data_IF_390985468194
#
_entry.id   IF_390985468194
#
_cell.length_a   1.000
_cell.length_b   1.000
_cell.length_c   1.000
_cell.angle_alpha   90.00
_cell.angle_beta   90.00
_cell.angle_gamma   90.00
#
_symmetry.space_group_name_H-M   'P 1'
#
loop_
_entity.id
_entity.type
_entity.pdbx_description
1 polymer ?
#
# COMPACT_ATOMS: atom_id res chain seq x y z
N UNK A 1 6.99 -13.87 -29.50
CA UNK A 1 7.87 -12.77 -29.27
C UNK A 1 7.60 -10.97 -29.28
N UNK A 2 6.50 -10.85 -29.94
CA UNK A 2 6.28 -9.30 -29.96
C UNK A 2 5.87 -8.98 -28.40
N UNK A 3 4.85 -9.84 -27.81
CA UNK A 3 3.96 -9.99 -26.12
C UNK A 3 5.17 -9.40 -25.40
N UNK A 4 6.77 -10.30 -25.19
CA UNK A 4 7.49 -10.07 -24.48
C UNK A 4 8.58 -8.70 -24.52
N UNK A 5 8.54 -8.20 -25.38
CA UNK A 5 8.94 -6.70 -26.07
C UNK A 5 8.06 -5.75 -25.13
N UNK A 6 6.76 -5.81 -25.44
CA UNK A 6 5.90 -4.68 -24.99
C UNK A 6 6.10 -4.46 -23.70
N UNK A 7 5.84 -6.42 -22.90
CA UNK A 7 6.01 -6.54 -21.31
C UNK A 7 7.26 -5.65 -20.57
N UNK A 8 8.86 -5.96 -21.20
CA UNK A 8 9.60 -5.52 -20.92
C UNK A 8 9.77 -3.90 -21.16
N UNK A 9 9.03 -3.11 -22.56
CA UNK A 9 9.10 -1.84 -22.33
C UNK A 9 8.11 -1.01 -21.16
N UNK A 10 7.04 -1.55 -20.58
CA UNK A 10 5.98 -1.35 -20.01
C UNK A 10 6.64 -1.48 -18.87
N UNK A 11 7.09 -2.60 -18.38
CA UNK A 11 8.03 -2.86 -16.65
C UNK A 11 9.16 -1.27 -17.05
N UNK A 12 9.43 -1.46 -18.24
CA UNK A 12 10.46 -0.02 -17.92
C UNK A 12 10.15 1.23 -17.21
N UNK A 13 9.02 1.75 -17.99
CA UNK A 13 8.16 2.64 -18.04
C UNK A 13 7.92 2.82 -16.56
N UNK A 14 7.20 1.61 -15.96
CA UNK A 14 7.02 2.30 -14.42
C UNK A 14 7.80 1.71 -13.73
N UNK A 15 9.03 1.64 -13.89
CA UNK A 15 10.15 1.57 -12.72
C UNK A 15 10.58 3.08 -13.16
N UNK A 16 10.44 3.95 -13.69
CA UNK A 16 11.44 4.92 -13.61
C UNK A 16 10.17 6.04 -13.28
N UNK A 17 8.90 6.02 -13.24
CA UNK A 17 7.55 6.43 -12.61
C UNK A 17 7.87 6.65 -11.55
N UNK A 18 7.76 5.62 -11.17
CA UNK A 18 7.69 4.60 -9.27
C UNK A 18 9.53 5.87 -8.48
N UNK A 19 10.15 5.67 -9.35
CA UNK A 19 11.49 6.16 -8.60
C UNK A 19 11.35 7.54 -8.53
N UNK A 20 10.70 8.31 -9.73
CA UNK A 20 11.31 9.71 -9.81
C UNK A 20 9.73 10.77 -9.24
N UNK A 21 8.69 10.11 -9.03
CA UNK A 21 7.77 10.33 -8.52
C UNK A 21 6.79 9.68 -7.17
N UNK A 22 7.46 9.57 -6.46
CA UNK A 22 7.71 8.85 -4.92
C UNK A 22 6.39 10.03 -4.50
N UNK A 23 5.22 9.84 -4.98
CA UNK A 23 4.16 10.49 -3.93
C UNK A 23 4.55 10.28 -2.64
N UNK A 24 4.64 10.79 -1.53
CA UNK A 24 4.37 10.74 -0.25
C UNK A 24 3.03 10.86 0.34
N UNK A 25 2.37 9.83 0.65
CA UNK A 25 0.85 9.71 1.21
C UNK A 25 1.39 9.66 2.76
N UNK A 26 0.81 11.00 3.62
CA UNK A 26 0.65 11.00 5.03
C UNK A 26 -0.43 10.67 5.29
N UNK A 27 -0.65 10.03 6.50
CA UNK A 27 -1.76 9.64 7.00
C UNK A 27 -3.01 10.46 7.41
N UNK A 28 -4.21 10.78 7.34
CA UNK A 28 -4.85 11.35 7.87
C UNK A 28 -4.84 11.93 9.40
N UNK A 29 -5.18 13.59 9.37
CA UNK A 29 -5.06 13.41 11.19
C UNK A 29 -6.09 12.63 11.72
N UNK A 30 -5.70 12.18 13.13
CA UNK A 30 -6.72 11.49 13.98
C UNK A 30 -7.75 11.87 14.44
N UNK A 31 -7.55 13.16 14.86
CA UNK A 31 -9.60 13.89 14.83
C UNK A 31 -10.48 13.26 12.89
N UNK A 32 -9.57 13.41 11.80
CA UNK A 32 -10.80 12.82 10.87
C UNK A 32 -11.10 11.24 10.78
N UNK A 33 -9.92 10.41 12.02
CA UNK A 33 -10.51 8.98 11.41
C UNK A 33 -10.96 8.53 12.92
N UNK A 34 -10.73 8.95 14.21
CA UNK A 34 -11.59 8.83 15.31
C UNK A 34 -12.91 8.53 15.16
N UNK A 35 -13.38 7.39 15.94
CA UNK A 35 -14.80 7.23 15.73
C UNK A 35 -15.67 7.27 14.68
N UNK A 36 -15.17 7.01 13.29
CA UNK A 36 -14.89 6.64 11.92
C UNK A 36 -15.54 5.49 11.78
N UNK A 37 -16.18 4.82 11.28
CA UNK A 37 -16.45 3.87 10.16
C UNK A 37 -16.65 4.28 8.80
N UNK A 38 -14.98 2.92 8.17
CA UNK A 38 -14.89 2.97 6.88
C UNK A 38 -15.13 1.90 5.88
N UNK A 39 -16.31 2.36 5.44
CA UNK A 39 -16.44 1.21 3.97
C UNK A 39 -15.54 0.71 2.82
N UNK A 40 -15.01 -0.21 2.87
CA UNK A 40 -14.22 -0.43 1.75
C UNK A 40 -14.76 -1.77 0.86
N UNK A 41 -15.20 -1.90 -0.50
CA UNK A 41 -15.56 -2.73 -0.97
C UNK A 41 -17.29 -3.11 0.12
N UNK A 42 -17.33 -4.51 0.24
CA UNK A 42 -18.46 -5.19 1.64
C UNK A 42 -17.71 -5.22 3.04
N UNK A 43 -16.58 -4.49 3.26
CA UNK A 43 -15.95 -5.07 4.56
C UNK A 43 -16.05 -2.92 4.98
N UNK A 44 -16.24 -3.44 6.35
CA UNK A 44 -16.25 -2.18 7.60
C UNK A 44 -15.13 -2.23 8.71
N UNK A 45 -14.34 -1.16 8.35
CA UNK A 45 -13.55 -0.59 9.25
C UNK A 45 -13.23 0.22 10.16
N UNK A 46 -12.86 0.19 11.18
CA UNK A 46 -12.27 1.13 12.22
C UNK A 46 -11.17 0.90 12.78
N UNK A 47 -10.54 2.08 12.05
CA UNK A 47 -9.07 2.53 13.20
C UNK A 47 -8.78 3.10 14.70
N UNK A 48 -7.95 2.32 14.97
CA UNK A 48 -7.63 2.83 16.38
C UNK A 48 -6.54 3.46 16.14
N UNK A 49 -6.17 4.70 17.05
CA UNK A 49 -4.47 5.26 16.95
C UNK A 49 -3.97 5.21 18.49
N UNK A 50 -2.91 4.31 18.43
CA UNK A 50 -1.49 4.37 19.99
C UNK A 50 -0.85 5.62 19.58
N UNK A 51 -0.67 6.19 21.16
CA UNK A 51 0.39 7.06 20.62
C UNK A 51 1.45 6.32 21.09
N UNK A 52 2.51 6.39 20.64
CA UNK A 52 4.21 6.17 21.19
C UNK A 52 4.99 7.09 21.35
N UNK A 53 5.72 7.48 21.74
CA UNK A 53 6.77 7.98 22.46
C UNK A 53 8.09 8.28 21.01
N UNK A 54 8.23 9.49 20.96
CA UNK A 54 9.08 9.67 19.86
C UNK A 54 10.78 9.37 20.13
N UNK A 55 11.00 8.31 20.37
CA UNK A 55 12.54 8.09 20.91
C UNK A 55 13.08 7.89 19.44
N UNK A 56 14.43 8.38 19.61
CA UNK A 56 15.15 8.30 18.32
C UNK A 56 15.34 7.06 17.15
N UNK A 57 14.72 6.08 17.95
CA UNK A 57 13.63 5.10 16.81
C UNK A 57 12.46 5.55 16.21
N UNK A 58 12.88 6.58 15.70
CA UNK A 58 11.57 6.60 14.28
C UNK A 58 11.05 5.52 13.78
N UNK A 59 9.92 5.09 14.53
CA UNK A 59 9.01 4.06 14.11
C UNK A 59 8.88 4.50 12.37
N UNK A 60 9.47 3.55 11.68
CA UNK A 60 9.61 3.76 10.49
C UNK A 60 8.22 3.84 9.87
N UNK A 61 8.07 4.61 8.93
CA UNK A 61 6.42 5.33 8.47
C UNK A 61 5.78 3.80 7.80
N UNK A 62 4.92 3.44 8.47
CA UNK A 62 4.31 2.34 8.13
C UNK A 62 4.05 1.54 6.92
N UNK A 63 5.21 0.64 6.71
CA UNK A 63 5.34 0.39 5.19
C UNK A 63 3.97 -0.54 5.39
N UNK A 64 3.66 -0.59 3.81
CA UNK A 64 2.29 -1.17 3.59
C UNK A 64 2.54 -2.81 3.00
N UNK A 65 4.01 -2.73 3.20
CA UNK A 65 4.88 -3.76 1.92
C UNK A 65 5.52 -5.24 2.58
N UNK A 66 6.26 -4.97 3.93
CA UNK A 66 6.81 -5.83 4.97
C UNK A 66 5.86 -5.57 6.02
N UNK A 67 4.90 -4.74 6.75
CA UNK A 67 3.39 -4.78 7.68
C UNK A 67 2.38 -4.68 6.61
N UNK A 68 1.97 -5.05 6.15
CA UNK A 68 0.25 -5.15 5.41
C UNK A 68 -0.31 -5.33 6.71
N UNK A 69 -0.77 -4.79 7.58
CA UNK A 69 -2.03 -4.84 8.46
C UNK A 69 -3.82 -5.63 7.72
N UNK A 70 -3.65 -5.04 6.45
CA UNK A 70 -4.64 -6.02 6.04
C UNK A 70 -4.08 -6.62 4.53
N UNK A 71 -3.40 -7.35 4.59
CA UNK A 71 -2.76 -8.39 3.76
C UNK A 71 -4.53 -8.94 3.48
N UNK A 72 -5.72 -8.46 2.48
CA UNK A 72 -6.82 -8.99 1.55
C UNK A 72 -5.12 -10.10 1.19
N UNK A 73 -6.05 -11.46 1.76
CA UNK A 73 -5.30 -12.91 0.52
C UNK A 73 -5.58 -12.57 -0.78
N UNK A 74 -4.99 -11.86 -1.53
CA UNK A 74 -5.03 -11.03 -2.89
C UNK A 74 -3.73 -12.46 -3.73
N UNK A 75 -4.32 -13.67 -3.93
CA UNK A 75 -3.92 -14.50 -4.63
C UNK A 75 -3.16 -13.86 -5.87
N UNK A 76 -1.45 -14.16 -5.31
CA UNK A 76 -0.22 -13.67 -6.47
C UNK A 76 -0.52 -13.64 -7.88
N UNK A 77 0.41 -12.58 -8.56
CA UNK A 77 -0.07 -12.34 -9.83
C UNK A 77 -0.08 -13.57 -10.60
N UNK A 78 0.21 -14.47 -10.09
CA UNK A 78 0.81 -16.28 -10.82
C UNK A 78 -0.39 -16.77 -10.88
N UNK A 79 -1.08 -16.74 -9.91
CA UNK A 79 -2.27 -17.60 -9.56
C UNK A 79 -3.31 -16.86 -9.75
N UNK A 80 -3.02 -15.42 -10.34
CA UNK A 80 -4.34 -15.10 -10.74
C UNK A 80 -4.55 -15.31 -12.38
N UNK A 81 -3.06 -15.43 -13.02
CA UNK A 81 -2.78 -15.53 -14.68
C UNK A 81 -2.80 -16.89 -15.30
N UNK A 82 -2.70 -17.96 -13.68
CA UNK A 82 -2.86 -19.46 -14.43
C UNK A 82 -4.04 -20.38 -13.67
N UNK A 83 -4.91 -19.31 -13.29
CA UNK A 83 -6.62 -19.81 -12.42
C UNK A 83 -7.68 -19.67 -13.94
#
# INVERSE_FOLDING_TARGET
MISALFGISLALIFNRVCKENCTIYFAPKQDEINNKIFKLDDTCYKYSTVNVPCNDKAINPYDGYSSASNQLNDKGLIDKLFA
#
